data_IF_875102034496
#
_entry.id   IF_875102034496
#
_cell.length_a   1.000
_cell.length_b   1.000
_cell.length_c   1.000
_cell.angle_alpha   90.00
_cell.angle_beta   90.00
_cell.angle_gamma   90.00
#
_symmetry.space_group_name_H-M   'P 1'
#
loop_
_entity.id
_entity.type
_entity.pdbx_description
1 polymer ?
#
# COMPACT_ATOMS: atom_id res chain seq x y z
N UNK A 1 -6.35 19.78 -15.81
CA UNK A 1 -6.80 19.99 -14.54
C UNK A 1 -7.62 19.33 -13.76
N UNK A 2 -8.92 19.55 -14.53
CA UNK A 2 -10.20 19.12 -14.04
C UNK A 2 -10.53 17.31 -13.97
N UNK A 3 -10.00 16.64 -14.82
CA UNK A 3 -10.05 15.15 -15.04
C UNK A 3 -9.66 14.48 -13.37
N UNK A 4 -8.38 15.34 -12.88
CA UNK A 4 -7.88 14.91 -11.58
C UNK A 4 -9.11 14.96 -10.50
N UNK A 5 -9.85 16.32 -10.47
CA UNK A 5 -10.79 16.52 -9.67
C UNK A 5 -11.56 15.56 -9.64
N UNK A 6 -11.84 15.37 -10.84
CA UNK A 6 -13.82 13.84 -10.69
C UNK A 6 -13.18 12.67 -10.25
N UNK A 7 -11.81 12.33 -10.69
CA UNK A 7 -11.26 11.12 -10.08
C UNK A 7 -11.00 11.43 -8.50
N UNK A 8 -11.12 12.44 -7.89
CA UNK A 8 -11.16 12.22 -6.24
C UNK A 8 -12.42 12.16 -6.12
N UNK A 9 -13.54 12.99 -6.37
CA UNK A 9 -14.54 12.65 -6.48
C UNK A 9 -15.74 11.55 -7.11
N UNK A 10 -15.18 10.73 -7.87
CA UNK A 10 -15.44 9.36 -7.96
C UNK A 10 -15.10 8.37 -7.21
N UNK A 11 -13.80 8.44 -6.44
CA UNK A 11 -13.52 7.78 -5.34
C UNK A 11 -14.87 8.14 -4.07
N UNK A 12 -14.88 9.59 -3.95
CA UNK A 12 -15.58 9.42 -2.76
C UNK A 12 -17.58 9.17 -2.88
N UNK A 13 -17.56 9.27 -4.46
CA UNK A 13 -18.56 8.59 -4.75
C UNK A 13 -18.69 6.94 -4.48
N UNK A 14 -17.85 6.32 -4.78
CA UNK A 14 -17.39 4.86 -5.10
C UNK A 14 -17.19 4.53 -3.13
N UNK A 15 -17.14 4.74 -2.20
CA UNK A 15 -16.76 5.07 -1.01
C UNK A 15 -18.02 5.20 -0.61
N UNK A 16 -19.15 6.13 -1.17
CA UNK A 16 -20.52 6.30 -0.24
C UNK A 16 -21.00 5.19 -1.07
N UNK A 17 -21.15 4.55 -2.41
CA UNK A 17 -22.07 3.39 -2.72
C UNK A 17 -21.58 2.40 -1.97
N UNK A 18 -20.49 1.76 -1.86
CA UNK A 18 -19.46 1.06 -0.69
C UNK A 18 -20.65 1.08 0.84
N UNK A 19 -20.28 2.31 1.26
CA UNK A 19 -21.41 2.17 2.67
C UNK A 19 -22.74 1.81 2.77
N UNK A 20 -23.55 2.17 1.60
CA UNK A 20 -25.09 1.99 1.55
C UNK A 20 -25.04 0.25 0.99
N UNK A 21 -24.06 0.03 -0.03
CA UNK A 21 -24.66 -1.46 -0.28
C UNK A 21 -24.02 -2.54 0.99
N UNK A 22 -23.06 -2.42 1.23
CA UNK A 22 -22.32 -2.82 2.33
C UNK A 22 -22.90 -2.80 3.78
N UNK A 23 -24.03 -1.79 3.99
CA UNK A 23 -24.48 -0.90 5.46
C UNK A 23 -23.28 -1.05 6.56
N UNK A 24 -22.16 -1.06 6.20
CA UNK A 24 -21.05 -0.57 6.50
C UNK A 24 -20.18 1.20 6.83
N UNK A 25 -19.79 1.08 7.71
CA UNK A 25 -19.13 2.41 7.91
C UNK A 25 -18.13 2.69 7.46
N UNK A 26 -17.45 3.42 6.58
CA UNK A 26 -16.04 3.71 5.97
C UNK A 26 -15.56 4.77 7.77
N UNK A 27 -14.40 4.29 8.27
CA UNK A 27 -13.93 4.95 9.21
C UNK A 27 -12.52 5.63 8.59
N UNK A 28 -12.68 6.85 8.48
CA UNK A 28 -12.01 8.03 8.12
C UNK A 28 -10.89 8.24 8.63
N UNK A 29 -10.84 8.42 10.25
CA UNK A 29 -9.79 8.47 10.88
C UNK A 29 -8.43 7.27 10.69
N UNK A 30 -9.29 6.17 10.19
CA UNK A 30 -8.13 4.74 10.17
C UNK A 30 -7.59 5.23 8.41
N UNK A 31 -8.63 5.54 7.70
CA UNK A 31 -8.54 6.18 5.96
C UNK A 31 -7.23 6.90 6.01
N UNK A 32 -6.44 6.64 5.03
CA UNK A 32 -5.31 7.74 4.30
C UNK A 32 -6.04 7.88 2.83
N UNK A 33 -5.20 9.13 2.24
CA UNK A 33 -5.43 9.18 1.01
C UNK A 33 -3.97 9.41 0.14
N UNK A 34 -3.76 8.74 -0.24
CA UNK A 34 -2.49 8.51 -1.21
C UNK A 34 -2.27 9.14 -2.89
N UNK A 35 -1.77 9.92 -3.35
CA UNK A 35 -1.38 10.58 -4.52
C UNK A 35 -0.47 10.58 -5.32
N UNK A 36 -0.14 9.89 -6.67
CA UNK A 36 0.95 9.95 -7.22
C UNK A 36 1.54 11.05 -8.61
N UNK A 37 2.13 11.38 -8.46
CA UNK A 37 2.54 12.68 -9.33
C UNK A 37 1.60 13.89 -9.37
N UNK A 38 0.96 14.19 -8.08
CA UNK A 38 -0.09 15.57 -7.97
C UNK A 38 1.01 15.83 -6.62
N UNK A 39 0.89 17.38 -7.31
CA UNK A 39 1.30 18.43 -6.68
C UNK A 39 0.61 18.65 -5.06
N UNK A 40 1.57 19.09 -3.85
CA UNK A 40 1.28 19.10 -2.81
C UNK A 40 0.00 20.02 -2.28
N UNK A 41 -0.41 21.52 -3.05
CA UNK A 41 -1.66 22.32 -2.48
C UNK A 41 -3.01 21.71 -2.99
N UNK A 42 -2.44 20.41 -4.38
CA UNK A 42 -3.74 20.11 -5.00
C UNK A 42 -4.22 18.88 -3.96
N UNK A 43 -3.06 17.85 -3.83
CA UNK A 43 -3.34 16.93 -3.01
C UNK A 43 -3.66 17.01 -1.05
N UNK A 44 -3.60 18.41 -0.40
CA UNK A 44 -4.12 18.72 0.66
C UNK A 44 -5.57 19.23 0.50
N UNK A 45 -5.80 19.91 -0.38
CA UNK A 45 -7.50 19.63 -0.98
C UNK A 45 -8.46 18.24 -0.82
N UNK A 46 -7.27 17.47 -1.46
CA UNK A 46 -8.28 15.97 -1.71
C UNK A 46 -8.32 15.11 -0.11
N UNK A 47 -7.19 15.56 0.91
CA UNK A 47 -7.04 15.13 1.89
C UNK A 47 -7.94 15.70 2.62
N UNK A 48 -8.74 17.17 2.71
CA UNK A 48 -9.79 17.45 2.85
C UNK A 48 -11.16 17.36 2.87
N UNK A 49 -11.11 17.23 1.53
CA UNK A 49 -12.52 16.68 1.05
C UNK A 49 -12.92 15.30 1.68
N UNK A 50 -11.81 14.29 1.85
CA UNK A 50 -11.98 12.86 2.43
C UNK A 50 -11.88 13.20 3.79
N UNK A 51 -12.00 14.21 4.65
CA UNK A 51 -11.34 14.71 6.28
C UNK A 51 -10.48 13.18 6.51
N UNK A 52 -9.38 12.72 6.03
CA UNK A 52 -8.99 11.69 6.27
C UNK A 52 -7.01 11.92 6.49
N UNK A 53 -6.44 11.34 6.39
CA UNK A 53 -4.72 11.71 6.84
C UNK A 53 -3.99 11.38 5.74
N UNK A 54 -3.04 11.79 5.00
CA UNK A 54 -2.29 11.86 4.25
C UNK A 54 -1.47 10.61 3.99
N UNK A 55 -1.70 9.52 3.27
CA UNK A 55 -0.66 8.31 3.25
C UNK A 55 1.01 9.14 2.77
N UNK A 56 1.44 8.38 3.83
CA UNK A 56 3.12 8.46 3.69
C UNK A 56 3.51 7.36 2.49
N UNK A 57 4.40 7.71 1.65
CA UNK A 57 4.76 6.65 0.16
C UNK A 57 5.39 5.37 0.61
N UNK A 58 6.09 5.42 1.95
CA UNK A 58 6.32 4.20 2.79
C UNK A 58 5.46 4.09 3.95
N UNK A 59 4.32 2.67 3.69
CA UNK A 59 3.84 2.67 4.71
C UNK A 59 3.53 1.14 4.96
N UNK A 60 2.59 0.93 6.28
CA UNK A 60 2.64 -0.99 6.39
C UNK A 60 1.05 -1.32 6.05
N UNK A 61 0.86 -2.20 5.36
CA UNK A 61 -0.29 -2.66 5.08
C UNK A 61 -0.31 -4.33 4.98
N UNK A 62 -1.27 -4.66 6.06
CA UNK A 62 -0.76 -5.82 6.63
C UNK A 62 0.02 -6.14 7.20
N UNK A 63 0.79 -5.85 7.80
CA UNK A 63 2.54 -6.22 7.99
C UNK A 63 3.26 -6.15 7.14
N UNK A 64 3.25 -5.87 5.82
CA UNK A 64 4.36 -5.75 4.73
C UNK A 64 4.81 -3.69 4.59
N UNK A 65 5.78 -3.89 4.72
CA UNK A 65 6.24 -2.46 4.04
C UNK A 65 5.82 -2.11 2.76
N UNK A 66 5.31 -1.52 2.28
CA UNK A 66 4.69 -0.92 0.97
C UNK A 66 5.90 0.22 0.97
N UNK A 67 6.03 0.39 -0.39
CA UNK A 67 7.17 1.75 -0.31
C UNK A 67 8.76 1.77 0.18
N UNK A 68 8.53 0.71 1.19
CA UNK A 68 9.95 0.32 1.35
C UNK A 68 11.20 -0.10 0.07
N UNK A 69 12.31 -0.07 -0.01
CA UNK A 69 13.02 -1.10 -0.67
C UNK A 69 13.43 -2.42 -0.30
N UNK A 70 11.84 -3.53 -0.30
CA UNK A 70 11.93 -4.67 -0.11
C UNK A 70 12.92 -5.67 -0.88
N UNK A 71 14.09 -5.14 -1.77
CA UNK A 71 15.39 -5.88 -2.32
C UNK A 71 16.56 -5.59 -1.24
N UNK A 72 16.16 -5.32 -0.25
CA UNK A 72 17.59 -5.33 1.16
C UNK A 72 16.63 -6.20 2.03
N UNK A 73 17.50 -6.91 2.25
CA UNK A 73 17.27 -8.40 3.48
C UNK A 73 16.77 -7.63 4.82
N UNK A 74 17.20 -6.51 5.13
CA UNK A 74 17.17 -5.57 6.54
C UNK A 74 15.33 -5.51 6.29
N UNK A 75 14.50 -5.25 5.56
CA UNK A 75 13.45 -4.72 5.27
C UNK A 75 12.53 -5.85 5.39
N UNK A 76 12.75 -7.18 5.57
CA UNK A 76 12.22 -8.22 6.07
C UNK A 76 12.15 -8.68 7.32
N UNK A 77 13.11 -8.28 7.63
CA UNK A 77 13.40 -8.74 9.52
C UNK A 77 12.42 -8.29 10.38
N UNK A 78 11.37 -7.52 10.17
CA UNK A 78 10.20 -7.36 11.50
C UNK A 78 9.10 -7.85 11.06
N UNK A 79 8.96 -8.74 10.19
CA UNK A 79 8.03 -9.88 9.29
C UNK A 79 8.94 -11.11 10.06
N UNK A 80 9.74 -11.36 9.64
CA UNK A 80 10.51 -13.14 10.10
C UNK A 80 10.86 -12.60 11.58
N UNK A 81 10.89 -11.63 12.30
CA UNK A 81 10.85 -11.53 13.81
C UNK A 81 9.33 -12.09 14.38
N UNK A 82 8.47 -11.42 13.75
CA UNK A 82 7.04 -11.50 14.01
C UNK A 82 6.30 -13.05 13.81
N UNK A 83 7.13 -13.54 13.18
CA UNK A 83 6.82 -15.22 12.38
C UNK A 83 7.74 -15.81 12.99
N UNK A 84 8.70 -15.87 13.87
CA UNK A 84 9.21 -16.31 14.92
C UNK A 84 8.97 -16.46 16.03
N UNK A 85 8.32 -15.27 16.39
CA UNK A 85 7.63 -15.30 17.78
C UNK A 85 6.41 -15.89 18.31
N UNK A 86 5.77 -16.00 16.85
CA UNK A 86 4.39 -17.01 16.52
C UNK A 86 5.09 -18.53 16.89
N UNK A 87 6.01 -18.67 17.14
CA UNK A 87 6.57 -20.45 17.48
C UNK A 87 6.19 -20.93 16.28
N UNK A 88 6.60 -20.82 14.67
CA UNK A 88 6.30 -21.24 13.41
C UNK A 88 7.20 -21.77 13.17
N UNK A 89 7.10 -22.96 12.81
CA UNK A 89 8.09 -24.18 12.34
C UNK A 89 8.98 -23.31 11.76
N UNK A 90 10.84 -23.49 11.89
CA UNK A 90 11.99 -23.12 11.02
C UNK A 90 11.95 -23.00 10.14
N UNK A 91 10.88 -24.21 9.22
CA UNK A 91 10.92 -24.56 7.54
C UNK A 91 10.00 -23.56 7.11
N UNK A 92 8.59 -23.31 8.06
CA UNK A 92 7.36 -22.96 7.55
C UNK A 92 7.92 -21.72 7.18
N UNK A 93 8.26 -21.14 8.19
CA UNK A 93 9.01 -19.25 8.40
C UNK A 93 9.86 -19.21 7.11
N UNK A 94 10.42 -20.11 6.64
CA UNK A 94 11.41 -20.11 5.54
C UNK A 94 10.50 -20.20 4.09
N UNK A 95 9.39 -21.23 4.13
CA UNK A 95 9.14 -21.33 2.98
C UNK A 95 7.79 -19.80 2.68
N UNK A 96 6.97 -19.31 3.57
CA UNK A 96 6.51 -18.42 3.69
C UNK A 96 7.27 -16.98 3.32
N UNK A 97 8.39 -16.99 3.59
CA UNK A 97 9.63 -15.93 3.59
C UNK A 97 10.12 -16.15 1.85
N UNK A 98 10.32 -17.64 1.24
CA UNK A 98 10.51 -17.69 0.20
C UNK A 98 9.29 -16.82 -0.64
N UNK A 99 7.98 -17.56 -0.61
CA UNK A 99 6.42 -17.41 -1.39
C UNK A 99 6.55 -15.93 -1.47
N UNK A 100 7.14 -15.40 -0.19
CA UNK A 100 6.43 -13.59 -0.54
C UNK A 100 7.65 -13.15 -0.96
N UNK A 101 9.00 -13.38 -0.98
CA UNK A 101 10.08 -13.06 -2.09
C UNK A 101 9.88 -13.29 -3.87
N UNK A 102 9.55 -14.47 -3.76
CA UNK A 102 9.21 -14.97 -4.71
C UNK A 102 8.02 -14.38 -5.89
N UNK A 103 6.58 -14.27 -5.46
CA UNK A 103 5.71 -13.70 -5.35
C UNK A 103 5.68 -12.30 -5.46
N UNK A 104 6.22 -11.08 -4.98
CA UNK A 104 6.86 -9.48 -5.04
C UNK A 104 7.54 -9.24 -5.93
N UNK A 105 8.75 -10.52 -6.16
CA UNK A 105 9.97 -9.84 -6.72
C UNK A 105 10.67 -10.96 -7.36
N UNK A 106 9.84 -12.30 -7.73
CA UNK A 106 10.64 -13.86 -8.27
C UNK A 106 9.89 -13.99 -9.37
N UNK A 107 10.97 -13.03 -10.71
CA UNK A 107 10.54 -13.30 -11.88
C UNK A 107 10.71 -14.54 -12.26
N UNK A 108 9.86 -15.10 -12.98
CA UNK A 108 10.28 -16.69 -13.48
C UNK A 108 10.94 -16.64 -14.91
N UNK A 109 12.01 -17.06 -15.52
CA UNK A 109 12.90 -16.61 -16.70
C UNK A 109 11.72 -16.51 -18.08
N UNK A 110 10.19 -17.26 -18.15
CA UNK A 110 9.42 -17.01 -19.40
C UNK A 110 8.60 -15.27 -18.59
N UNK A 111 8.63 -14.19 -17.66
CA UNK A 111 7.76 -13.47 -17.37
C UNK A 111 9.15 -12.34 -16.76
N UNK A 112 8.81 -11.05 -17.49
CA UNK A 112 9.68 -9.89 -16.93
C UNK A 112 9.28 -9.36 -15.43
N UNK A 113 10.57 -9.09 -14.86
CA UNK A 113 10.32 -8.65 -13.52
C UNK A 113 9.22 -7.81 -13.05
N UNK A 114 8.35 -7.51 -12.44
CA UNK A 114 7.38 -6.43 -12.26
C UNK A 114 8.21 -5.23 -11.75
N UNK A 115 8.08 -4.17 -12.52
CA UNK A 115 8.62 -3.38 -12.66
C UNK A 115 8.39 -2.39 -11.62
N UNK A 116 8.54 -1.98 -10.26
CA UNK A 116 8.34 -1.22 -9.32
C UNK A 116 8.78 0.12 -9.66
N UNK A 117 7.52 1.37 -9.73
CA UNK A 117 7.92 2.18 -9.52
C UNK A 117 8.90 3.04 -8.34
N UNK A 118 9.84 3.91 -8.89
CA UNK A 118 10.94 4.03 -7.77
C UNK A 118 9.88 5.54 -7.00
N UNK A 119 9.48 4.64 -5.70
CA UNK A 119 8.91 6.15 -5.26
C UNK A 119 9.45 7.07 -4.95
N UNK A 120 10.58 7.81 -4.92
CA UNK A 120 11.08 8.69 -4.89
C UNK A 120 10.46 9.81 -5.81
N UNK A 121 10.22 9.07 -7.21
CA UNK A 121 9.64 10.44 -7.78
C UNK A 121 8.21 10.71 -8.01
N UNK A 122 7.44 10.14 -6.88
CA UNK A 122 6.45 10.69 -7.04
C UNK A 122 5.80 12.07 -6.64
N UNK A 123 6.44 12.51 -6.09
CA UNK A 123 6.70 13.91 -5.92
C UNK A 123 6.46 14.87 -7.17
#
# INVERSE_FOLDING_TARGET
GEVLVSNALSLKVIMKCFEIVSRLKVNFWKSCFGGVGVDRGRFEKWVDLFNCRMLQISFVYLKIPIGANLEREGTWDPIIVKLRKKLMPRGIVRRISRIQRDFLWGGCEASKKMVWVKWVKIT
#
